data_IF_502917211506
#
_entry.id   IF_502917211506
#
_cell.length_a   1.000
_cell.length_b   1.000
_cell.length_c   1.000
_cell.angle_alpha   90.00
_cell.angle_beta   90.00
_cell.angle_gamma   90.00
#
_symmetry.space_group_name_H-M   'P 1'
#
loop_
_entity.id
_entity.type
_entity.pdbx_description
1 polymer ?
#
# COMPACT_ATOMS: atom_id res chain seq x y z
N UNK A 1 -7.00 4.89 -3.20
CA UNK A 1 -5.73 5.44 -3.08
C UNK A 1 -5.57 4.07 -1.48
N UNK A 2 -6.04 4.56 -0.70
CA UNK A 2 -5.51 3.09 0.19
C UNK A 2 -4.97 1.90 -0.07
N UNK A 3 -5.54 1.03 -0.99
CA UNK A 3 -5.37 0.08 -1.74
C UNK A 3 -4.18 0.17 -2.45
N UNK A 4 -3.81 1.44 -2.96
CA UNK A 4 -2.61 1.87 -4.16
C UNK A 4 -1.58 1.82 -3.33
N UNK A 5 -1.79 3.00 -2.11
CA UNK A 5 -0.76 3.44 -0.83
C UNK A 5 -0.18 2.14 -0.65
N UNK A 6 -1.11 1.09 -0.32
CA UNK A 6 -0.75 -0.32 0.64
C UNK A 6 0.25 -1.19 -0.50
N UNK A 7 0.20 -1.11 -1.92
CA UNK A 7 0.58 -1.83 -2.57
C UNK A 7 1.90 -1.15 -3.00
N UNK A 8 2.26 0.18 -3.18
CA UNK A 8 3.04 0.87 -3.25
C UNK A 8 4.30 1.06 -2.28
N UNK A 9 3.64 0.68 -1.11
CA UNK A 9 4.55 0.77 -0.18
C UNK A 9 4.68 -0.19 0.70
N UNK A 10 4.29 -1.79 -0.01
CA UNK A 10 4.25 -3.10 0.92
C UNK A 10 3.80 -2.76 2.47
N UNK A 11 2.92 -1.97 2.47
CA UNK A 11 2.15 -1.69 3.63
C UNK A 11 1.25 -2.94 4.15
N UNK A 12 0.37 -3.47 5.45
CA UNK A 12 -0.63 -4.24 5.46
C UNK A 12 -2.03 -2.55 5.65
N UNK A 13 -2.98 -3.34 5.28
CA UNK A 13 -4.19 -2.16 5.35
C UNK A 13 -4.03 -1.60 6.70
N UNK A 14 -4.03 -2.55 8.03
CA UNK A 14 -3.69 -1.70 9.02
C UNK A 14 -2.56 -0.68 9.01
N UNK A 15 -2.09 -0.61 8.49
CA UNK A 15 -0.69 0.36 8.47
C UNK A 15 -0.87 1.26 7.64
N UNK A 16 -1.67 1.14 6.69
CA UNK A 16 -2.09 2.30 5.71
C UNK A 16 -3.04 3.43 6.37
N UNK A 17 -4.05 2.67 7.31
CA UNK A 17 -5.05 3.40 7.46
C UNK A 17 -4.74 4.47 8.84
N UNK A 18 -3.34 4.41 9.22
CA UNK A 18 -2.52 4.67 10.70
C UNK A 18 -1.79 6.05 9.83
N UNK A 19 -1.50 5.97 8.56
CA UNK A 19 -1.16 7.28 7.72
C UNK A 19 -2.03 8.43 8.19
N UNK A 20 -1.01 9.63 8.38
CA UNK A 20 -1.24 10.66 8.90
C UNK A 20 -1.15 11.94 7.99
N UNK A 21 -2.02 13.15 7.45
CA UNK A 21 -1.40 13.88 6.69
C UNK A 21 -0.18 14.71 7.09
N UNK A 22 0.49 14.52 8.58
CA UNK A 22 1.68 15.14 8.92
C UNK A 22 2.77 14.01 8.03
N UNK A 23 2.31 13.00 7.86
CA UNK A 23 3.40 11.72 7.51
C UNK A 23 3.53 11.90 5.53
N UNK A 24 2.68 13.20 5.28
CA UNK A 24 3.01 13.25 3.96
C UNK A 24 3.07 14.48 3.56
N UNK A 25 4.86 14.57 2.97
CA UNK A 25 5.95 15.34 2.59
C UNK A 25 5.46 16.04 0.84
N UNK A 26 5.03 17.03 1.15
CA UNK A 26 4.93 17.26 -0.33
C UNK A 26 5.17 18.85 -0.55
N UNK A 27 6.54 19.25 -1.24
CA UNK A 27 6.75 20.68 -1.67
C UNK A 27 5.38 21.43 -2.54
N UNK A 28 5.06 22.73 -2.45
CA UNK A 28 4.12 23.20 -2.93
C UNK A 28 4.78 23.37 -4.56
N UNK A 29 3.83 22.50 -5.24
CA UNK A 29 4.60 23.08 -6.59
C UNK A 29 5.41 21.83 -7.57
N UNK A 30 5.52 20.42 -6.64
CA UNK A 30 5.92 19.58 -6.76
C UNK A 30 5.52 18.75 -7.66
N UNK A 31 5.65 17.88 -8.57
CA UNK A 31 4.48 16.87 -9.17
C UNK A 31 5.45 15.85 -9.72
N UNK A 32 6.80 15.95 -9.47
CA UNK A 32 7.79 14.48 -9.77
C UNK A 32 7.48 13.18 -8.66
N UNK A 33 7.38 13.63 -7.40
CA UNK A 33 7.30 13.00 -6.06
C UNK A 33 6.21 13.15 -5.11
N UNK A 34 6.11 12.53 -4.59
CA UNK A 34 5.51 12.82 -3.06
C UNK A 34 6.49 11.84 -2.01
N UNK A 35 6.99 12.52 -0.71
CA UNK A 35 7.68 11.45 0.04
C UNK A 35 6.78 11.26 1.28
N UNK A 36 6.65 9.85 1.63
CA UNK A 36 5.65 9.54 2.84
C UNK A 36 6.55 9.00 3.84
N UNK A 37 6.35 9.34 5.26
CA UNK A 37 6.86 8.62 6.19
C UNK A 37 5.82 7.66 7.54
N UNK A 38 6.55 6.81 8.21
CA UNK A 38 5.94 6.17 9.28
C UNK A 38 6.47 6.94 10.70
N UNK A 39 5.52 6.99 11.24
CA UNK A 39 6.39 7.90 12.69
C UNK A 39 6.65 6.16 13.15
N UNK A 40 6.10 5.66 13.05
CA UNK A 40 6.24 4.21 14.66
C UNK A 40 5.57 3.10 14.05
N UNK A 41 7.05 2.04 13.73
CA UNK A 41 6.45 0.66 13.14
C UNK A 41 6.42 0.15 14.72
N UNK A 42 5.65 -0.71 14.94
CA UNK A 42 5.44 -1.83 15.91
C UNK A 42 6.40 -2.90 16.60
N UNK A 43 7.78 -2.84 15.47
CA UNK A 43 8.79 -3.74 16.17
C UNK A 43 10.38 -2.59 15.32
N UNK A 44 10.59 -1.61 15.22
CA UNK A 44 11.52 -1.05 15.71
C UNK A 44 11.97 -0.87 16.71
N UNK A 45 12.87 -1.82 16.94
CA UNK A 45 14.05 -1.63 17.70
C UNK A 45 15.31 -0.57 17.68
N UNK A 46 15.09 0.17 16.63
CA UNK A 46 15.96 1.14 16.24
C UNK A 46 15.63 2.68 15.73
N UNK A 47 14.73 2.94 16.49
CA UNK A 47 14.16 4.18 16.11
C UNK A 47 14.02 4.80 14.92
N UNK A 48 14.50 4.24 13.76
CA UNK A 48 14.75 5.11 12.34
C UNK A 48 13.39 4.93 11.84
N UNK A 49 12.82 6.14 11.06
CA UNK A 49 11.80 6.22 10.67
C UNK A 49 11.77 5.93 9.05
N UNK A 50 11.06 4.68 8.81
CA UNK A 50 10.81 4.56 7.46
C UNK A 50 10.57 5.70 6.39
N UNK A 51 10.81 6.03 5.46
CA UNK A 51 10.24 6.77 4.64
C UNK A 51 10.84 6.13 3.19
N UNK A 52 9.38 6.23 2.08
CA UNK A 52 9.23 6.51 1.02
C UNK A 52 8.51 7.50 0.02
N UNK A 53 9.50 7.68 -1.40
CA UNK A 53 10.09 8.45 -2.23
C UNK A 53 8.69 7.74 -3.01
N UNK A 54 7.86 8.42 -3.41
CA UNK A 54 6.83 7.79 -4.32
C UNK A 54 6.70 8.68 -5.43
N UNK A 55 7.33 8.52 -6.81
CA UNK A 55 7.66 9.08 -8.16
C UNK A 55 6.39 9.18 -8.85
N UNK A 56 6.09 10.32 -9.24
CA UNK A 56 4.98 10.10 -10.06
C UNK A 56 4.94 9.35 -11.54
N UNK A 57 4.16 8.54 -12.15
CA UNK A 57 3.72 7.41 -13.11
C UNK A 57 2.84 8.16 -14.02
N UNK A 58 3.36 9.10 -15.23
CA UNK A 58 2.70 9.36 -16.01
C UNK A 58 2.48 8.20 -17.56
N UNK A 59 3.08 7.11 -17.59
CA UNK A 59 3.09 5.83 -18.63
C UNK A 59 1.80 4.84 -17.80
N UNK A 60 2.10 5.23 -16.75
CA UNK A 60 1.01 3.98 -16.29
C UNK A 60 0.22 5.36 -14.96
N UNK A 61 -0.94 5.94 -15.49
CA UNK A 61 -2.02 7.43 -14.59
C UNK A 61 -2.54 6.43 -13.21
N UNK A 62 -2.79 4.64 -13.50
CA UNK A 62 -4.18 4.07 -12.99
C UNK A 62 -3.07 3.46 -11.41
N UNK A 63 -1.69 3.75 -11.40
CA UNK A 63 -0.83 3.03 -10.70
C UNK A 63 0.27 4.82 -10.13
N UNK A 64 -0.27 5.84 -10.53
CA UNK A 64 0.66 6.71 -10.16
C UNK A 64 0.01 7.36 -9.21
N UNK A 65 1.49 7.66 -7.81
CA UNK A 65 0.63 8.12 -6.31
C UNK A 65 0.72 9.33 -6.66
N UNK A 66 1.23 10.12 -7.21
CA UNK A 66 0.79 11.70 -7.51
C UNK A 66 -0.58 11.96 -7.31
N UNK A 67 -0.97 11.55 -8.22
CA UNK A 67 -2.43 11.51 -9.14
C UNK A 67 -3.48 11.12 -7.84
N UNK A 68 -3.10 9.86 -7.57
CA UNK A 68 -3.70 9.26 -6.48
C UNK A 68 -4.44 10.22 -5.57
N UNK A 69 -3.26 11.11 -4.70
CA UNK A 69 -3.47 12.30 -3.76
C UNK A 69 -3.87 13.31 -4.50
N UNK A 70 -3.68 14.06 -5.38
CA UNK A 70 -4.56 15.02 -6.12
C UNK A 70 -5.72 14.47 -6.10
N UNK A 71 -6.39 13.33 -6.28
CA UNK A 71 -7.36 12.55 -6.34
C UNK A 71 -8.51 12.91 -4.82
N UNK A 72 -7.33 12.12 -3.82
CA UNK A 72 -7.62 12.55 -2.27
C UNK A 72 -7.90 13.99 -2.17
N UNK A 73 -7.23 14.91 -2.40
CA UNK A 73 -7.69 16.49 -2.19
C UNK A 73 -8.55 16.91 -3.17
N UNK A 74 -9.01 16.39 -4.02
CA UNK A 74 -10.35 16.82 -4.53
C UNK A 74 -11.17 16.75 -3.72
N UNK A 75 -11.07 15.22 -3.40
CA UNK A 75 -12.53 14.67 -2.98
C UNK A 75 -12.50 14.87 -1.22
N UNK A 76 -11.82 16.07 -0.77
CA UNK A 76 -11.58 15.93 0.69
C UNK A 76 -12.22 18.11 0.34
N UNK A 77 -11.95 18.40 -0.37
CA UNK A 77 -11.98 19.96 -0.79
C UNK A 77 -11.46 20.40 0.23
N UNK A 78 -11.74 22.22 0.71
CA UNK A 78 -11.03 22.66 1.03
C UNK A 78 -11.04 22.98 2.81
N UNK A 79 -12.59 21.91 3.25
CA UNK A 79 -12.92 22.56 4.46
C UNK A 79 -12.01 21.39 5.42
N UNK A 80 -11.71 20.29 5.06
CA UNK A 80 -10.91 19.57 5.54
C UNK A 80 -9.22 19.54 6.26
N UNK A 81 -9.59 20.27 7.16
CA UNK A 81 -8.01 20.45 8.07
C UNK A 81 -6.73 19.15 7.40
N UNK A 82 -5.58 19.59 7.12
CA UNK A 82 -4.81 18.56 6.76
C UNK A 82 -3.72 18.63 7.91
N UNK A 83 -4.51 17.59 8.99
CA UNK A 83 -4.04 17.74 10.37
C UNK A 83 -4.90 15.83 10.73
N UNK A 84 -4.30 15.38 11.50
CA UNK A 84 -4.38 14.09 11.89
C UNK A 84 -4.68 12.87 10.71
N UNK A 85 -5.57 11.95 11.17
CA UNK A 85 -5.85 11.08 10.13
C UNK A 85 -5.67 11.16 8.71
N UNK A 86 -4.84 10.66 7.70
CA UNK A 86 -5.34 10.92 6.27
C UNK A 86 -6.28 10.45 5.48
N UNK A 87 -7.01 8.95 6.44
CA UNK A 87 -8.15 8.15 5.77
C UNK A 87 -9.03 8.48 6.67
N UNK A 88 -9.84 9.30 6.57
CA UNK A 88 -11.41 10.27 7.34
C UNK A 88 -12.21 9.21 7.80
N UNK A 89 -12.39 8.41 8.83
CA UNK A 89 -13.96 8.13 8.82
C UNK A 89 -15.18 8.67 8.73
N UNK A 90 -16.70 7.78 8.18
CA UNK A 90 -17.76 8.34 7.35
C UNK A 90 -18.46 7.54 8.35
N UNK A 91 -19.22 8.59 8.91
CA UNK A 91 -20.45 7.84 9.80
C UNK A 91 -21.25 7.24 9.12
N UNK A 92 -22.24 6.32 9.34
CA UNK A 92 -23.63 5.98 8.66
C UNK A 92 -24.66 6.90 8.02
N UNK A 93 -24.92 8.26 8.53
CA UNK A 93 -25.07 8.81 7.92
C UNK A 93 -24.74 10.21 7.22
N UNK A 94 -23.29 9.53 6.76
CA UNK A 94 -22.63 10.52 5.68
C UNK A 94 -21.17 11.55 6.42
N UNK A 95 -21.37 11.54 7.73
CA UNK A 95 -20.62 12.44 8.23
C UNK A 95 -19.31 12.11 8.32
N UNK A 96 -18.69 13.48 7.64
CA UNK A 96 -16.91 13.59 7.87
C UNK A 96 -16.83 13.08 9.23
N UNK A 97 -15.51 12.34 10.10
CA UNK A 97 -15.22 12.53 11.28
C UNK A 97 -13.11 12.57 10.96
N UNK A 98 -13.52 14.15 10.85
CA UNK A 98 -11.92 14.54 10.50
C UNK A 98 -10.92 14.35 11.43
N UNK A 99 -11.19 13.74 12.70
CA UNK A 99 -10.30 13.46 13.42
C UNK A 99 -10.17 11.84 14.26
N UNK A 100 -11.04 10.80 12.85
CA UNK A 100 -11.71 9.72 13.23
C UNK A 100 -10.83 8.97 12.35
N UNK A 101 -9.58 8.03 12.36
CA UNK A 101 -9.27 7.19 11.26
C UNK A 101 -10.44 6.39 10.73
N UNK A 102 -10.43 6.35 9.64
CA UNK A 102 -11.00 4.82 8.54
C UNK A 102 -10.34 3.50 9.54
N UNK A 103 -11.77 2.91 10.14
CA UNK A 103 -11.50 1.42 10.40
C UNK A 103 -11.17 0.34 8.90
N UNK A 104 -9.92 -0.39 9.53
CA UNK A 104 -9.84 -1.65 9.15
C UNK A 104 -10.84 -2.13 8.21
N UNK A 105 -12.15 -2.69 9.37
CA UNK A 105 -13.16 -3.34 8.84
C UNK A 105 -14.17 -2.53 7.59
N UNK A 106 -14.04 -1.33 7.87
CA UNK A 106 -14.40 -0.55 7.00
C UNK A 106 -13.82 -0.89 4.99
N UNK A 107 -12.71 -0.68 5.36
CA UNK A 107 -11.52 -0.50 4.24
C UNK A 107 -11.80 -2.18 3.63
N UNK A 108 -12.08 -3.60 4.75
CA UNK A 108 -12.56 -4.91 4.40
C UNK A 108 -13.39 -4.97 3.38
N UNK A 109 -14.26 -4.47 4.20
CA UNK A 109 -16.27 -4.34 3.32
C UNK A 109 -16.18 -3.75 2.35
N UNK A 110 -15.39 -2.48 1.97
CA UNK A 110 -15.42 -2.18 0.45
C UNK A 110 -14.73 -2.67 -0.49
N UNK A 111 -13.57 -3.87 0.38
CA UNK A 111 -12.49 -4.56 -0.61
C UNK A 111 -13.21 -5.55 -0.97
N UNK A 112 -14.14 -6.23 0.05
CA UNK A 112 -14.55 -7.62 -0.77
C UNK A 112 -16.05 -7.28 -1.53
N UNK A 113 -16.57 -5.84 -1.59
CA UNK A 113 -17.68 -5.29 -2.73
C UNK A 113 -17.08 -5.29 -3.77
N UNK A 114 -15.82 -4.18 -3.34
CA UNK A 114 -15.43 -3.55 -5.29
C UNK A 114 -14.79 -5.25 -5.80
N UNK A 115 -14.13 -6.22 -5.21
CA UNK A 115 -13.80 -7.76 -5.58
C UNK A 115 -15.18 -8.53 -6.48
N UNK A 116 -16.29 -8.40 -5.57
CA UNK A 116 -17.21 -9.19 -5.89
C UNK A 116 -17.77 -8.00 -7.14
N UNK A 117 -17.68 -6.88 -7.49
CA UNK A 117 -17.95 -5.82 -9.06
C UNK A 117 -17.64 -6.30 -9.64
N UNK A 118 -15.94 -6.82 -9.67
CA UNK A 118 -14.88 -7.31 -10.68
C UNK A 118 -15.14 -8.61 -10.93
N UNK A 119 -16.36 -9.47 -9.98
CA UNK A 119 -16.29 -10.75 -10.69
C UNK A 119 -14.88 -11.88 -10.48
N UNK A 120 -14.43 -11.37 -9.19
CA UNK A 120 -13.48 -11.87 -8.39
C UNK A 120 -14.29 -13.47 -8.06
N UNK A 121 -13.92 -14.48 -8.11
CA UNK A 121 -14.89 -15.53 -7.04
C UNK A 121 -14.14 -15.93 -6.01
N UNK A 122 -13.03 -16.10 -5.79
CA UNK A 122 -12.24 -16.08 -4.88
C UNK A 122 -11.84 -14.80 -3.89
N UNK A 123 -13.04 -13.70 -3.64
CA UNK A 123 -12.58 -12.49 -3.05
C UNK A 123 -12.36 -12.59 -1.61
N UNK A 124 -12.73 -13.39 -1.25
CA UNK A 124 -12.77 -14.11 0.57
C UNK A 124 -12.03 -14.51 0.96
N UNK A 125 -10.55 -14.46 -0.24
CA UNK A 125 -9.25 -14.56 -0.02
C UNK A 125 -8.55 -13.61 0.37
N UNK A 126 -9.12 -12.51 0.16
CA UNK A 126 -8.23 -11.52 -0.11
C UNK A 126 -8.66 -10.35 1.44
N UNK A 127 -7.14 -9.78 1.98
CA UNK A 127 -7.28 -9.81 3.56
C UNK A 127 -6.39 -8.35 3.67
N UNK A 128 -5.74 -7.91 4.78
CA UNK A 128 -5.37 -7.49 5.43
C UNK A 128 -3.94 -7.20 4.80
N UNK A 129 -3.37 -8.20 4.18
CA UNK A 129 -2.16 -8.73 3.39
C UNK A 129 -1.76 -8.64 2.02
N UNK A 130 -2.94 -8.82 1.43
CA UNK A 130 -3.43 -8.86 0.04
C UNK A 130 -2.48 -8.02 -1.24
N UNK A 131 -2.54 -6.49 -0.59
CA UNK A 131 -2.06 -5.39 -1.37
C UNK A 131 -0.70 -5.63 -0.70
N UNK A 132 -0.20 -5.96 0.41
CA UNK A 132 1.62 -5.96 0.40
C UNK A 132 2.11 -7.55 -0.23
N UNK A 133 1.44 -8.48 -0.20
CA UNK A 133 1.87 -9.56 -1.05
C UNK A 133 1.83 -9.36 -2.60
N UNK A 134 0.48 -8.73 -3.42
CA UNK A 134 1.06 -8.09 -4.85
C UNK A 134 1.48 -7.48 -5.25
N UNK A 135 2.12 -6.26 -4.27
CA UNK A 135 3.33 -5.14 -4.61
C UNK A 135 4.93 -6.12 -4.34
N UNK A 136 5.31 -6.67 -3.20
CA UNK A 136 6.02 -7.97 -3.77
C UNK A 136 6.26 -8.24 -5.21
N UNK A 137 4.89 -9.35 -5.01
CA UNK A 137 4.99 -9.90 -6.46
C UNK A 137 4.97 -9.40 -7.40
N UNK A 138 4.55 -7.87 -7.71
CA UNK A 138 4.93 -6.93 -9.07
C UNK A 138 6.35 -6.50 -9.01
N UNK A 139 6.98 -6.41 -8.04
CA UNK A 139 8.27 -5.35 -8.00
C UNK A 139 9.17 -6.95 -8.22
N UNK A 140 9.32 -8.34 -7.76
CA UNK A 140 9.88 -9.16 -8.33
C UNK A 140 9.40 -9.79 -9.92
N UNK A 141 8.73 -9.90 -10.03
CA UNK A 141 7.64 -10.37 -11.28
C UNK A 141 7.88 -9.83 -12.37
N UNK A 142 7.48 -8.45 -12.06
CA UNK A 142 7.32 -7.04 -13.30
C UNK A 142 8.70 -6.09 -13.69
N UNK A 143 9.13 -5.88 -12.35
CA UNK A 143 9.88 -4.61 -11.73
C UNK A 143 11.27 -5.19 -12.15
N UNK A 144 11.11 -6.84 -11.58
CA UNK A 144 12.16 -7.53 -11.60
C UNK A 144 13.55 -6.99 -10.62
N UNK A 145 12.81 -6.28 -9.79
CA UNK A 145 13.66 -6.11 -8.37
C UNK A 145 14.36 -7.35 -7.57
N UNK A 146 15.32 -7.63 -7.19
CA UNK A 146 15.90 -8.57 -6.42
C UNK A 146 15.30 -8.59 -4.87
N UNK A 147 15.25 -9.45 -4.41
CA UNK A 147 14.61 -9.61 -3.11
C UNK A 147 15.00 -8.90 -2.06
N UNK A 148 16.44 -8.73 -1.57
CA UNK A 148 16.94 -7.00 -0.95
C UNK A 148 16.45 -6.00 -1.16
N UNK A 149 16.34 -5.45 -2.59
CA UNK A 149 15.64 -4.31 -2.83
C UNK A 149 14.17 -4.10 -2.50
N UNK A 150 13.48 -5.40 -2.85
CA UNK A 150 11.82 -5.31 -1.98
C UNK A 150 12.03 -5.20 -0.75
N UNK A 151 13.19 -5.89 -0.16
CA UNK A 151 13.33 -5.92 1.80
C UNK A 151 13.79 -4.50 2.31
N UNK A 152 14.60 -4.02 1.32
CA UNK A 152 15.06 -2.44 1.74
C UNK A 152 13.71 -1.31 1.60
N UNK A 153 13.00 -1.84 0.35
CA UNK A 153 11.86 -0.79 0.07
C UNK A 153 10.70 -0.86 1.04
N UNK A 154 10.51 -2.16 1.82
CA UNK A 154 8.90 -2.43 2.78
C UNK A 154 9.61 -2.15 4.08
N UNK A 155 10.81 -1.76 4.72
CA UNK A 155 10.91 -1.47 5.35
C UNK A 155 11.76 -2.65 6.54
N UNK A 156 11.77 -3.65 5.88
CA UNK A 156 12.37 -5.03 6.83
C UNK A 156 13.57 -5.31 7.46
N UNK A 157 13.23 -5.85 8.54
CA UNK A 157 14.61 -5.78 9.10
C UNK A 157 15.10 -7.55 8.24
N UNK A 158 16.56 -7.44 8.77
CA UNK A 158 16.95 -9.09 8.67
C UNK A 158 16.06 -10.55 8.99
N UNK A 159 15.59 -10.60 10.02
CA UNK A 159 14.77 -11.05 10.74
C UNK A 159 13.10 -11.33 9.88
N UNK A 160 13.05 -10.20 9.80
CA UNK A 160 11.77 -9.99 9.05
C UNK A 160 12.22 -10.65 7.47
N UNK A 161 12.87 -10.12 6.82
CA UNK A 161 12.90 -10.74 5.49
C UNK A 161 13.02 -11.75 5.09
N UNK A 162 13.14 -13.00 6.17
CA UNK A 162 13.26 -14.02 6.00
C UNK A 162 11.21 -14.54 6.34
N UNK A 163 10.75 -13.86 6.09
CA UNK A 163 9.22 -13.90 7.14
C UNK A 163 8.34 -13.47 5.38
N UNK A 164 9.19 -12.28 4.81
CA UNK A 164 8.37 -11.63 3.31
C UNK A 164 8.80 -12.63 2.01
N UNK A 165 9.30 -13.67 2.26
CA UNK A 165 9.31 -14.64 1.20
C UNK A 165 8.04 -15.54 1.16
N UNK A 166 7.04 -15.48 2.25
CA UNK A 166 5.59 -15.92 2.13
C UNK A 166 5.05 -15.18 1.62
N UNK A 167 5.20 -13.80 0.78
CA UNK A 167 4.28 -12.69 0.09
C UNK A 167 4.92 -13.06 -1.52
N UNK A 168 6.09 -13.31 -1.60
CA UNK A 168 6.65 -13.95 -2.96
C UNK A 168 5.89 -15.01 -4.05
N UNK A 169 5.03 -15.66 -2.93
CA UNK A 169 4.49 -16.65 -2.95
C UNK A 169 3.15 -16.44 -3.22
N UNK A 170 2.26 -16.72 -4.47
CA UNK A 170 1.03 -17.15 -4.25
C UNK A 170 0.42 -18.49 -4.24
N UNK A 171 -1.14 -18.79 -3.50
CA UNK A 171 -1.10 -19.82 -3.95
C UNK A 171 -1.75 -20.27 -4.96
N UNK A 172 -1.97 -19.84 -5.98
CA UNK A 172 -2.26 -19.61 -7.46
C UNK A 172 -0.68 -19.49 -8.39
N UNK A 173 0.33 -19.60 -7.30
CA UNK A 173 1.56 -19.67 -8.42
C UNK A 173 1.68 -21.38 -9.16
N UNK A 174 2.44 -21.33 -10.03
CA UNK A 174 2.11 -22.32 -10.93
C UNK A 174 3.16 -23.81 -10.58
N UNK A 175 3.23 -24.64 -10.23
CA UNK A 175 4.16 -25.57 -9.26
C UNK A 175 3.98 -26.46 -10.56
N UNK A 176 3.34 -26.85 -11.47
CA UNK A 176 3.45 -27.56 -11.97
C UNK A 176 4.80 -27.71 -13.45
N UNK A 177 5.27 -26.36 -13.68
CA UNK A 177 6.44 -25.91 -14.47
C UNK A 177 8.06 -25.70 -13.49
N UNK A 178 7.65 -26.07 -11.68
CA UNK A 178 8.77 -26.60 -11.02
C UNK A 178 9.88 -26.97 -11.63
N UNK A 179 9.63 -27.97 -12.06
CA UNK A 179 11.08 -28.76 -12.70
C UNK A 179 11.48 -28.33 -13.87
N UNK A 180 11.01 -26.89 -14.73
CA UNK A 180 11.37 -26.88 -15.68
C UNK A 180 12.32 -25.19 -15.26
N UNK A 181 12.29 -24.87 -14.09
CA UNK A 181 12.89 -23.49 -13.66
C UNK A 181 14.86 -23.82 -13.42
N UNK A 182 14.89 -24.87 -13.17
CA UNK A 182 16.46 -25.30 -13.07
C UNK A 182 16.84 -25.73 -14.25
N UNK A 183 16.17 -25.51 -15.44
CA UNK A 183 16.62 -26.01 -16.82
C UNK A 183 17.30 -24.14 -17.32
N UNK A 184 18.55 -24.85 -17.28
CA UNK A 184 19.48 -23.42 -17.76
C UNK A 184 19.00 -22.88 -19.56
N UNK A 185 18.75 -22.19 -19.73
CA UNK A 185 18.44 -21.38 -21.66
C UNK A 185 19.27 -19.97 -21.02
#
# INVERSE_FOLDING_TARGET
VAYLLAWLMLLRIDEVIKLRFENIDKIPGERRFVDVSLNTRKQNQTGLLHSWRLHANDDDPSICPVRAFILLASLYGPEIKKFGPLFLHVTAQGAVMQTQPLTASTLSRALSRDLQGLGYSSWALYGTHSFRRGGCQYRIKVKRWSADMVAAWGGWSQVEAVTMFRYFYSPNDNHEYMHDYDRNY
#
